data_IF_752655944949
#
_entry.id   IF_752655944949
#
_cell.length_a   1.000
_cell.length_b   1.000
_cell.length_c   1.000
_cell.angle_alpha   90.00
_cell.angle_beta   90.00
_cell.angle_gamma   90.00
#
_symmetry.space_group_name_H-M   'P 1'
#
loop_
_entity.id
_entity.type
_entity.pdbx_description
1 polymer ?
#
# COMPACT_ATOMS: atom_id res chain seq x y z
N UNK A 1 -11.37 1.80 -44.41
CA UNK A 1 -11.77 -0.10 -44.14
C UNK A 1 -10.60 -0.43 -43.93
N UNK A 2 -9.99 -0.71 -42.74
CA UNK A 2 -9.11 -2.23 -42.27
C UNK A 2 -9.73 -2.97 -41.07
N UNK A 3 -9.67 -4.41 -41.96
CA UNK A 3 -10.67 -5.40 -41.40
C UNK A 3 -9.60 -6.04 -40.49
N UNK A 4 -10.57 -5.99 -39.05
CA UNK A 4 -10.61 -6.87 -38.34
C UNK A 4 -10.34 -9.03 -38.60
N UNK A 5 -9.36 -9.12 -38.42
CA UNK A 5 -9.18 -10.85 -38.19
C UNK A 5 -9.34 -11.05 -36.80
N UNK A 6 -10.59 -11.94 -36.80
CA UNK A 6 -10.66 -12.27 -35.57
C UNK A 6 -9.91 -13.61 -35.57
N UNK A 7 -8.86 -13.64 -34.71
CA UNK A 7 -8.09 -15.64 -34.80
C UNK A 7 -8.72 -16.11 -33.29
N UNK A 8 -9.75 -17.39 -33.95
CA UNK A 8 -9.94 -18.06 -32.81
C UNK A 8 -9.14 -19.19 -32.26
N UNK A 9 -8.79 -19.32 -31.25
CA UNK A 9 -7.90 -20.03 -30.55
C UNK A 9 -8.24 -21.36 -29.98
N UNK A 10 -8.76 -22.28 -30.29
CA UNK A 10 -8.70 -23.94 -29.96
C UNK A 10 -8.35 -24.24 -28.65
N UNK A 11 -8.94 -24.58 -27.50
CA UNK A 11 -8.04 -25.19 -26.50
C UNK A 11 -8.20 -26.47 -26.38
N UNK A 12 -7.15 -27.64 -26.64
CA UNK A 12 -7.51 -28.69 -26.61
C UNK A 12 -6.87 -29.53 -25.10
N UNK A 13 -7.62 -30.23 -24.91
CA UNK A 13 -7.56 -30.47 -23.16
C UNK A 13 -7.26 -31.99 -23.70
N UNK A 14 -6.00 -32.22 -23.29
CA UNK A 14 -5.02 -33.31 -23.40
C UNK A 14 -5.45 -34.12 -21.65
N UNK A 15 -6.19 -35.19 -21.81
CA UNK A 15 -6.05 -36.65 -21.22
C UNK A 15 -4.68 -37.00 -20.66
N UNK A 16 -4.19 -36.85 -19.62
CA UNK A 16 -2.96 -38.31 -19.73
C UNK A 16 -3.41 -38.76 -18.18
N UNK A 17 -3.33 -40.54 -18.70
CA UNK A 17 -3.13 -41.46 -17.49
C UNK A 17 -1.63 -41.97 -17.05
N UNK A 18 -0.90 -41.95 -16.25
CA UNK A 18 -0.39 -42.93 -15.60
C UNK A 18 0.24 -42.21 -14.09
N UNK A 19 -0.05 -42.36 -12.90
CA UNK A 19 1.08 -42.97 -12.29
C UNK A 19 1.91 -44.00 -11.90
N UNK A 20 2.94 -43.91 -12.14
CA UNK A 20 4.06 -44.91 -11.83
C UNK A 20 5.02 -44.16 -10.62
N UNK A 21 4.54 -44.54 -8.93
CA UNK A 21 5.62 -44.08 -8.04
C UNK A 21 6.67 -44.95 -8.26
N UNK A 22 7.65 -43.90 -8.06
CA UNK A 22 9.37 -45.13 -8.08
C UNK A 22 9.63 -44.60 -6.62
N UNK A 23 10.34 -46.25 -6.05
CA UNK A 23 10.57 -46.67 -5.16
C UNK A 23 11.91 -45.35 -4.73
N UNK A 24 11.01 -44.93 -3.62
CA UNK A 24 11.82 -44.22 -2.28
C UNK A 24 13.00 -44.94 -1.55
N UNK A 25 14.53 -44.80 -2.03
CA UNK A 25 15.39 -45.48 -1.52
C UNK A 25 15.58 -44.67 -0.29
N UNK A 26 15.80 -44.37 1.12
CA UNK A 26 16.31 -44.35 1.91
C UNK A 26 17.80 -43.79 1.31
N UNK A 27 18.49 -42.71 1.20
CA UNK A 27 19.83 -42.13 0.92
C UNK A 27 19.77 -42.46 2.28
N UNK A 28 21.21 -42.74 2.88
CA UNK A 28 22.09 -42.52 4.11
C UNK A 28 22.22 -40.70 3.96
N UNK A 29 22.49 -40.38 5.41
CA UNK A 29 22.58 -38.98 5.78
C UNK A 29 23.97 -38.98 5.37
N UNK A 30 24.58 -37.70 4.18
CA UNK A 30 25.07 -37.12 3.88
C UNK A 30 25.98 -36.47 4.80
N UNK A 31 27.23 -36.43 5.48
CA UNK A 31 27.92 -35.10 6.48
C UNK A 31 27.21 -34.08 5.65
N UNK A 32 26.85 -33.55 6.04
CA UNK A 32 27.01 -31.91 5.31
C UNK A 32 27.96 -31.43 6.09
N UNK A 33 28.94 -31.15 4.58
CA UNK A 33 30.25 -30.10 4.60
C UNK A 33 29.52 -28.97 4.95
N UNK A 34 30.94 -28.72 6.30
CA UNK A 34 30.77 -27.15 6.71
C UNK A 34 30.49 -26.18 5.65
N UNK A 35 29.24 -25.18 5.84
CA UNK A 35 29.25 -24.29 5.11
C UNK A 35 30.25 -23.39 5.15
N UNK A 36 31.26 -23.21 3.72
CA UNK A 36 31.99 -22.15 3.39
C UNK A 36 31.70 -21.03 3.86
N UNK A 37 32.23 -20.01 5.03
CA UNK A 37 31.65 -18.84 5.25
C UNK A 37 31.57 -17.79 3.64
N UNK A 38 30.37 -17.03 3.79
CA UNK A 38 29.83 -16.42 2.93
C UNK A 38 31.12 -15.31 2.70
N UNK A 39 32.30 -15.49 1.35
CA UNK A 39 33.63 -14.95 0.97
C UNK A 39 33.18 -13.42 1.25
N UNK A 40 33.83 -12.66 1.01
CA UNK A 40 33.94 -10.95 1.37
C UNK A 40 33.30 -10.43 -0.16
N UNK A 41 32.55 -9.43 0.02
CA UNK A 41 32.36 -8.73 -1.29
C UNK A 41 33.39 -8.55 -2.08
N UNK A 42 34.83 -8.09 -1.44
CA UNK A 42 36.20 -7.87 -2.37
C UNK A 42 36.31 -8.86 -3.21
N UNK A 43 36.04 -10.34 -2.56
CA UNK A 43 36.78 -11.42 -3.08
C UNK A 43 36.06 -11.72 -4.42
N UNK A 44 34.70 -11.51 -4.29
CA UNK A 44 33.46 -11.74 -5.50
C UNK A 44 33.81 -10.76 -7.03
N UNK A 45 34.18 -9.77 -6.57
CA UNK A 45 34.47 -8.42 -7.48
C UNK A 45 36.02 -9.09 -8.22
N UNK A 46 36.57 -9.66 -7.41
CA UNK A 46 38.19 -9.65 -7.58
C UNK A 46 37.87 -11.00 -8.36
N UNK A 47 37.04 -12.09 -8.62
CA UNK A 47 37.10 -13.24 -9.25
C UNK A 47 35.98 -13.09 -10.46
N UNK A 48 34.74 -12.12 -10.18
CA UNK A 48 34.35 -11.73 -11.08
C UNK A 48 35.01 -11.03 -12.44
N UNK A 49 36.08 -9.93 -12.36
CA UNK A 49 37.45 -9.52 -13.11
C UNK A 49 38.00 -11.06 -13.23
N UNK A 50 38.63 -11.61 -13.11
CA UNK A 50 39.15 -12.73 -13.48
C UNK A 50 38.64 -13.59 -14.57
N UNK A 51 37.23 -13.52 -14.05
CA UNK A 51 36.14 -14.21 -15.03
C UNK A 51 36.32 -13.66 -16.57
N UNK A 52 36.23 -12.58 -16.31
CA UNK A 52 35.83 -11.83 -17.43
C UNK A 52 37.32 -11.33 -17.80
N UNK A 53 38.14 -11.48 -17.64
CA UNK A 53 39.38 -11.59 -18.68
C UNK A 53 39.82 -12.87 -18.88
N UNK A 54 39.24 -13.90 -18.51
CA UNK A 54 39.07 -15.49 -19.01
C UNK A 54 37.89 -15.83 -20.08
N UNK A 55 37.74 -14.73 -20.41
CA UNK A 55 36.27 -14.44 -21.16
C UNK A 55 35.35 -15.54 -21.26
N UNK A 56 35.36 -15.52 -19.52
CA UNK A 56 33.78 -16.44 -18.93
C UNK A 56 32.60 -15.69 -18.67
N UNK A 57 32.21 -15.03 -19.75
CA UNK A 57 31.40 -13.66 -19.17
C UNK A 57 30.04 -13.92 -18.57
N UNK A 58 29.48 -14.95 -18.90
CA UNK A 58 28.15 -15.51 -17.56
C UNK A 58 28.40 -15.73 -16.64
N UNK A 59 29.64 -16.65 -16.39
CA UNK A 59 30.12 -16.58 -15.01
C UNK A 59 30.45 -15.90 -13.87
N UNK A 60 31.16 -14.64 -14.74
CA UNK A 60 31.19 -13.57 -14.02
C UNK A 60 30.25 -12.19 -13.91
N UNK A 61 29.17 -12.24 -14.99
CA UNK A 61 28.16 -12.51 -14.66
C UNK A 61 27.29 -12.58 -13.31
N UNK A 62 27.22 -13.79 -13.31
CA UNK A 62 26.73 -14.41 -12.67
C UNK A 62 27.41 -14.03 -10.40
N UNK A 63 28.74 -14.02 -10.43
CA UNK A 63 29.24 -13.67 -9.59
C UNK A 63 29.29 -12.32 -9.13
N UNK A 64 28.99 -11.03 -9.87
CA UNK A 64 29.12 -9.90 -10.24
C UNK A 64 27.94 -9.57 -9.15
N UNK A 65 26.71 -9.82 -10.41
CA UNK A 65 25.41 -10.05 -9.74
C UNK A 65 25.27 -10.23 -7.95
N UNK A 66 25.77 -11.73 -7.63
CA UNK A 66 25.51 -11.94 -6.54
C UNK A 66 26.58 -11.08 -5.21
N UNK A 67 27.72 -10.62 -6.40
CA UNK A 67 28.45 -9.44 -5.37
C UNK A 67 27.34 -8.12 -5.02
N UNK A 68 26.72 -7.55 -5.92
CA UNK A 68 25.72 -6.53 -5.90
C UNK A 68 24.95 -6.55 -4.80
N UNK A 69 24.28 -7.73 -4.85
CA UNK A 69 23.41 -7.62 -3.61
C UNK A 69 23.58 -7.84 -2.41
N UNK A 70 25.06 -7.60 -1.98
CA UNK A 70 25.86 -8.07 -0.26
C UNK A 70 25.23 -6.86 0.20
N UNK A 71 25.42 -6.45 1.06
CA UNK A 71 25.19 -5.16 2.09
C UNK A 71 26.57 -4.95 2.13
N UNK A 72 27.12 -3.62 2.23
CA UNK A 72 28.42 -3.08 2.86
C UNK A 72 28.96 -2.68 1.57
N UNK A 73 28.58 -2.90 0.53
CA UNK A 73 29.83 -2.42 -0.66
C UNK A 73 29.60 -1.15 -0.57
N UNK A 74 31.45 -0.59 -0.70
CA UNK A 74 31.38 0.87 -0.48
C UNK A 74 31.22 1.53 -2.10
N UNK A 75 31.03 2.44 -1.91
CA UNK A 75 30.81 3.66 -3.66
C UNK A 75 31.46 2.90 -4.53
N UNK A 76 33.25 2.81 -4.41
CA UNK A 76 34.59 2.30 -5.64
C UNK A 76 33.74 0.69 -5.75
N UNK A 77 33.50 0.24 -4.87
CA UNK A 77 32.76 -1.53 -5.47
C UNK A 77 31.96 -1.45 -6.48
N UNK A 78 30.82 -0.64 -5.77
CA UNK A 78 29.58 -0.64 -6.74
C UNK A 78 29.97 -0.43 -8.03
N UNK A 79 30.57 0.67 -7.85
CA UNK A 79 31.06 1.38 -9.21
C UNK A 79 31.80 0.26 -9.99
N UNK A 80 32.82 -0.90 -9.41
CA UNK A 80 33.35 -1.29 -10.41
C UNK A 80 32.72 -2.51 -10.64
N UNK A 81 31.55 -3.28 -9.78
CA UNK A 81 30.74 -4.05 -10.02
C UNK A 81 30.28 -3.66 -11.46
N UNK A 82 29.41 -2.92 -11.30
CA UNK A 82 28.14 -1.98 -12.86
C UNK A 82 29.27 -2.08 -13.64
N UNK A 83 30.51 -1.57 -13.57
CA UNK A 83 31.54 -1.45 -14.64
C UNK A 83 31.28 -2.63 -15.47
N UNK A 84 31.98 -3.59 -14.61
CA UNK A 84 32.56 -4.85 -15.15
C UNK A 84 31.06 -5.87 -15.86
N UNK A 85 29.77 -5.67 -15.05
CA UNK A 85 28.59 -5.83 -15.54
C UNK A 85 28.56 -5.09 -17.14
N UNK A 86 28.18 -3.89 -17.21
CA UNK A 86 28.40 -2.93 -18.48
C UNK A 86 28.98 -4.15 -19.54
N UNK A 87 30.27 -3.80 -19.11
CA UNK A 87 31.44 -4.92 -19.75
C UNK A 87 31.06 -6.10 -20.39
N UNK A 88 31.04 -7.09 -19.58
CA UNK A 88 30.11 -8.35 -19.69
C UNK A 88 28.79 -8.30 -21.11
N UNK A 89 28.07 -7.78 -20.89
CA UNK A 89 26.89 -7.32 -21.41
C UNK A 89 27.13 -6.53 -22.34
N UNK A 90 27.39 -5.46 -22.84
CA UNK A 90 28.45 -5.03 -24.21
C UNK A 90 28.39 -6.41 -24.85
N UNK A 91 29.92 -6.75 -24.38
CA UNK A 91 30.38 -7.99 -25.13
C UNK A 91 29.46 -9.42 -25.57
N UNK A 92 29.02 -9.97 -24.90
CA UNK A 92 27.37 -10.63 -25.20
C UNK A 92 26.79 -10.06 -26.40
N UNK A 93 26.43 -8.44 -26.24
CA UNK A 93 25.10 -7.96 -27.07
C UNK A 93 24.08 -7.85 -26.89
N UNK A 94 24.18 -7.85 -25.00
CA UNK A 94 22.57 -7.92 -24.07
C UNK A 94 22.90 -6.37 -23.66
N UNK A 95 21.83 -5.84 -25.25
CA UNK A 95 21.95 -4.39 -25.13
C UNK A 95 21.34 -3.44 -23.53
N UNK A 96 19.75 -4.25 -23.59
CA UNK A 96 19.18 -3.36 -22.52
C UNK A 96 19.51 -3.79 -21.32
N UNK A 97 20.78 -4.88 -20.88
CA UNK A 97 21.32 -5.37 -19.55
C UNK A 97 22.65 -4.25 -19.29
N UNK A 98 23.16 -4.18 -20.29
CA UNK A 98 23.97 -3.23 -20.49
C UNK A 98 24.12 -1.64 -19.90
N UNK A 99 22.68 -1.62 -20.60
CA UNK A 99 21.86 0.09 -20.18
C UNK A 99 21.67 0.16 -19.06
N UNK A 100 21.07 -0.67 -18.47
CA UNK A 100 20.70 -0.88 -17.10
C UNK A 100 22.06 -1.20 -16.26
N UNK A 101 23.05 -1.69 -16.31
CA UNK A 101 24.21 -1.74 -15.49
C UNK A 101 25.03 -0.48 -15.33
N UNK A 102 24.99 0.64 -16.93
CA UNK A 102 25.28 1.80 -16.95
C UNK A 102 24.69 2.90 -16.12
N UNK A 103 23.08 2.57 -15.86
CA UNK A 103 22.39 3.51 -15.40
C UNK A 103 22.56 3.18 -14.14
N UNK A 104 22.43 2.48 -13.74
CA UNK A 104 23.10 1.78 -12.10
C UNK A 104 24.34 2.75 -11.56
N UNK A 105 25.68 2.50 -12.71
CA UNK A 105 26.85 2.96 -12.62
C UNK A 105 26.65 4.72 -12.00
N UNK A 106 25.85 5.16 -12.86
CA UNK A 106 25.39 6.92 -12.80
C UNK A 106 24.75 7.61 -12.09
N UNK A 107 23.69 6.25 -11.22
CA UNK A 107 23.48 6.77 -9.83
C UNK A 107 24.26 6.76 -8.62
N UNK A 108 25.25 5.54 -9.18
CA UNK A 108 26.25 5.74 -7.68
C UNK A 108 27.40 6.90 -7.76
N UNK A 109 27.63 7.35 -9.51
CA UNK A 109 28.42 8.17 -9.78
C UNK A 109 28.03 8.81 -10.71
N UNK A 110 27.13 10.26 -10.65
CA UNK A 110 26.72 11.11 -12.07
C UNK A 110 27.86 11.35 -13.08
N UNK A 111 29.36 11.87 -12.42
CA UNK A 111 30.23 12.70 -13.33
C UNK A 111 31.21 11.17 -13.10
N UNK A 112 30.72 9.87 -13.47
CA UNK A 112 31.90 8.80 -14.14
C UNK A 112 32.00 8.42 -15.03
N UNK A 113 33.29 8.57 -15.74
CA UNK A 113 33.74 8.93 -17.04
C UNK A 113 34.59 7.72 -17.43
N UNK A 114 33.87 6.63 -18.73
CA UNK A 114 35.09 5.71 -18.90
C UNK A 114 36.77 5.95 -19.23
N UNK A 115 37.59 5.79 -18.67
CA UNK A 115 39.33 5.74 -19.17
C UNK A 115 39.09 6.01 -20.66
N UNK A 116 40.06 6.90 -21.27
CA UNK A 116 40.57 6.34 -22.74
C UNK A 116 40.98 5.49 -22.80
N UNK A 117 41.46 4.36 -22.34
CA UNK A 117 42.40 3.29 -22.47
C UNK A 117 41.76 2.51 -22.56
N UNK A 118 40.08 2.35 -22.60
CA UNK A 118 39.09 1.48 -22.48
C UNK A 118 38.62 1.68 -24.54
N UNK A 119 38.23 0.42 -24.43
CA UNK A 119 37.90 0.34 -26.07
C UNK A 119 36.89 1.17 -26.95
N UNK A 120 37.19 1.58 -27.75
CA UNK A 120 36.41 2.62 -27.98
C UNK A 120 34.59 2.31 -28.35
N UNK A 121 34.33 0.95 -28.29
CA UNK A 121 33.07 0.75 -28.48
C UNK A 121 32.52 0.44 -27.01
N UNK A 122 33.01 0.08 -26.17
CA UNK A 122 32.47 0.43 -24.66
C UNK A 122 32.21 1.96 -24.37
N UNK A 123 32.71 3.20 -24.73
CA UNK A 123 32.79 4.57 -24.77
C UNK A 123 31.75 4.79 -25.63
N UNK A 124 31.45 4.33 -26.65
CA UNK A 124 30.61 4.99 -27.24
C UNK A 124 29.29 4.33 -26.57
N UNK A 125 28.85 3.36 -25.91
CA UNK A 125 27.76 2.93 -25.51
C UNK A 125 27.30 3.39 -24.30
N UNK A 126 28.90 3.55 -23.38
CA UNK A 126 28.43 4.84 -22.44
C UNK A 126 28.05 5.81 -22.43
N UNK A 127 29.24 6.55 -23.74
CA UNK A 127 28.64 8.24 -23.42
C UNK A 127 27.07 8.36 -24.56
N UNK A 128 26.56 6.74 -25.22
CA UNK A 128 24.65 6.82 -25.62
C UNK A 128 23.96 7.07 -24.80
N UNK A 129 24.06 6.05 -23.66
CA UNK A 129 23.35 5.59 -22.21
C UNK A 129 23.84 7.13 -21.58
N UNK A 130 24.55 7.51 -21.13
CA UNK A 130 24.63 8.90 -20.18
C UNK A 130 23.95 10.05 -20.73
N UNK A 131 23.60 10.28 -22.15
CA UNK A 131 23.03 11.25 -22.77
C UNK A 131 21.63 11.22 -22.72
N UNK A 132 20.83 9.49 -22.94
CA UNK A 132 19.51 9.16 -22.81
C UNK A 132 19.31 9.69 -21.46
N UNK A 133 20.02 8.78 -20.06
CA UNK A 133 19.70 8.65 -18.88
C UNK A 133 19.89 10.50 -18.27
N UNK A 134 20.30 11.20 -18.93
CA UNK A 134 20.30 12.69 -18.64
C UNK A 134 18.93 13.33 -18.91
N UNK A 135 19.08 13.39 -20.81
CA UNK A 135 17.24 13.69 -21.56
C UNK A 135 16.16 13.10 -20.64
N UNK A 136 16.19 11.81 -19.81
CA UNK A 136 15.25 11.55 -18.94
C UNK A 136 15.50 12.21 -17.62
N UNK A 137 16.25 13.22 -17.29
CA UNK A 137 16.21 14.14 -16.23
C UNK A 137 16.99 13.20 -14.89
N UNK A 138 17.99 11.95 -15.44
CA UNK A 138 18.70 11.35 -14.50
C UNK A 138 17.87 10.66 -13.33
N UNK A 139 16.84 9.31 -13.76
CA UNK A 139 16.22 8.90 -13.21
C UNK A 139 17.09 7.74 -11.99
N UNK A 140 16.33 7.66 -10.58
CA UNK A 140 17.51 6.71 -9.45
C UNK A 140 18.43 7.64 -8.49
N UNK A 141 18.46 9.06 -9.16
CA UNK A 141 19.10 9.94 -8.07
C UNK A 141 17.94 10.37 -7.41
N UNK A 142 18.19 10.96 -6.04
CA UNK A 142 16.79 11.60 -4.95
C UNK A 142 17.16 12.88 -5.88
N UNK A 143 15.91 13.14 -6.56
CA UNK A 143 15.78 14.59 -7.07
C UNK A 143 15.50 15.37 -6.08
N UNK A 144 16.18 16.29 -5.71
CA UNK A 144 16.10 17.32 -4.96
C UNK A 144 14.84 18.17 -4.72
N UNK A 145 13.94 17.65 -5.70
CA UNK A 145 12.33 17.59 -5.81
C UNK A 145 11.93 17.27 -4.45
N UNK A 146 11.24 18.87 -3.58
CA UNK A 146 11.39 18.22 -2.29
C UNK A 146 9.69 17.40 -2.39
N UNK A 147 10.28 16.19 -1.28
CA UNK A 147 9.48 15.09 -1.17
C UNK A 147 7.96 15.73 -1.01
N UNK A 148 6.80 15.40 -1.90
CA UNK A 148 5.67 16.01 -1.22
C UNK A 148 5.50 15.62 0.13
N UNK A 149 5.09 17.04 0.93
CA UNK A 149 4.30 16.14 2.35
C UNK A 149 3.54 15.30 2.14
N UNK A 150 3.45 14.16 3.04
CA UNK A 150 2.51 12.90 3.13
C UNK A 150 1.10 14.01 3.52
N UNK A 151 0.03 13.87 2.25
CA UNK A 151 -1.72 14.05 2.71
C UNK A 151 -2.05 13.27 3.41
N UNK A 152 -2.31 13.71 4.95
CA UNK A 152 -3.32 12.59 5.97
C UNK A 152 -4.38 12.75 6.02
N UNK A 153 -5.68 11.93 5.75
CA UNK A 153 -6.48 12.00 6.13
C UNK A 153 -7.19 12.00 7.66
N UNK A 154 -7.49 12.77 8.23
CA UNK A 154 -8.00 12.15 10.00
C UNK A 154 -9.95 12.32 9.59
N UNK A 155 -10.45 11.16 9.63
CA UNK A 155 -11.51 10.59 10.48
C UNK A 155 -11.54 9.67 11.26
N UNK A 156 -12.68 9.94 12.19
CA UNK A 156 -13.59 8.94 13.32
C UNK A 156 -14.46 7.97 12.65
N UNK A 157 -14.24 7.17 12.46
CA UNK A 157 -16.11 6.52 12.10
C UNK A 157 -16.58 6.33 13.39
N UNK A 158 -18.25 6.27 13.25
CA UNK A 158 -19.17 5.79 13.83
C UNK A 158 -19.01 4.25 14.37
N UNK A 159 -19.11 3.59 15.09
CA UNK A 159 -19.42 2.29 15.82
C UNK A 159 -20.47 1.67 14.58
N UNK A 160 -21.73 2.16 15.31
CA UNK A 160 -22.73 2.34 15.06
C UNK A 160 -23.74 3.54 14.66
N UNK A 161 -24.98 3.03 13.87
CA UNK A 161 -25.86 3.99 13.56
C UNK A 161 -26.99 3.78 13.15
N UNK A 162 -28.01 4.58 14.35
CA UNK A 162 -30.07 3.79 13.58
C UNK A 162 -30.50 3.59 11.78
N UNK A 163 -30.53 2.47 11.83
CA UNK A 163 -31.29 2.68 9.93
C UNK A 163 -32.48 3.95 9.13
N UNK A 164 -32.01 4.33 8.36
CA UNK A 164 -32.81 5.72 7.60
C UNK A 164 -32.29 6.98 8.17
N UNK A 165 -31.81 6.78 9.24
CA UNK A 165 -30.72 8.29 10.00
C UNK A 165 -29.43 8.94 8.80
N UNK A 166 -29.62 10.26 8.74
CA UNK A 166 -28.66 10.68 8.09
C UNK A 166 -27.08 10.95 8.66
N UNK A 167 -26.16 10.03 7.97
CA UNK A 167 -25.19 9.72 8.70
C UNK A 167 -23.80 10.86 8.18
N UNK A 168 -23.69 11.64 8.94
CA UNK A 168 -22.62 12.61 8.81
C UNK A 168 -21.24 12.49 8.89
N UNK A 169 -20.78 12.82 7.59
CA UNK A 169 -19.08 11.98 8.00
C UNK A 169 -18.36 13.81 7.49
N UNK A 170 -17.33 13.75 8.31
CA UNK A 170 -16.62 14.67 8.41
C UNK A 170 -15.27 14.28 8.20
N UNK A 171 -13.96 15.00 7.45
CA UNK A 171 -12.65 14.33 7.33
C UNK A 171 -11.85 15.48 7.88
N UNK A 172 -11.06 15.81 8.08
CA UNK A 172 -9.86 16.66 8.43
C UNK A 172 -8.63 16.03 7.44
N UNK A 173 -8.45 17.50 7.09
CA UNK A 173 -7.16 16.99 5.88
C UNK A 173 -5.83 17.74 5.99
N UNK A 174 -5.13 17.17 6.55
CA UNK A 174 -3.70 17.92 6.25
C UNK A 174 -2.78 17.49 5.17
N UNK A 175 -3.09 19.09 4.13
CA UNK A 175 -2.08 19.05 3.49
C UNK A 175 -1.58 20.52 3.44
N UNK A 176 -0.37 20.73 3.59
CA UNK A 176 0.75 21.82 3.70
C UNK A 176 0.90 22.40 2.08
N UNK A 177 0.84 21.71 0.73
CA UNK A 177 1.02 22.08 -0.47
C UNK A 177 -0.24 22.43 -0.79
N UNK A 178 -1.73 22.22 -0.37
CA UNK A 178 -2.94 22.77 -0.89
C UNK A 178 -3.41 21.95 -2.54
N UNK A 179 -2.94 21.06 -2.37
CA UNK A 179 -3.00 19.67 -3.70
C UNK A 179 -4.66 19.41 -3.48
N UNK A 180 -4.97 18.60 -2.80
CA UNK A 180 -6.36 18.52 -2.37
C UNK A 180 -7.41 19.81 -3.13
N UNK A 181 -8.34 19.24 -4.16
CA UNK A 181 -9.39 20.24 -4.73
C UNK A 181 -10.50 19.15 -4.42
N UNK A 182 -10.64 18.35 -4.36
CA UNK A 182 -12.04 17.69 -4.19
C UNK A 182 -11.88 16.18 -3.11
N UNK A 183 -13.10 16.30 -2.47
CA UNK A 183 -13.06 14.95 -1.64
C UNK A 183 -14.12 14.46 -1.92
N UNK A 184 -14.33 13.03 -2.09
CA UNK A 184 -15.43 11.61 -2.20
C UNK A 184 -15.15 11.02 -1.67
N UNK A 185 -16.82 10.84 -0.96
CA UNK A 185 -17.33 9.81 0.05
C UNK A 185 -18.04 8.30 -0.95
N UNK A 186 -17.04 7.74 -1.08
CA UNK A 186 -18.27 6.03 -1.69
C UNK A 186 -18.22 5.18 -0.78
N UNK A 187 -19.82 4.99 -0.67
CA UNK A 187 -20.65 4.07 0.39
C UNK A 187 -21.14 3.00 -0.67
N UNK A 188 -21.42 2.40 0.28
CA UNK A 188 -22.82 1.32 0.05
C UNK A 188 -23.46 0.71 0.94
N UNK A 189 -24.44 -0.13 0.99
CA UNK A 189 -25.35 -0.14 2.17
C UNK A 189 -25.12 -2.27 1.91
N UNK A 190 -24.74 -2.74 3.06
CA UNK A 190 -24.38 -4.20 3.36
C UNK A 190 -22.55 -4.39 2.87
N UNK A 191 -21.79 -5.49 2.91
CA UNK A 191 -20.70 -6.08 2.41
C UNK A 191 -20.80 -6.61 0.66
N UNK A 192 -21.64 -6.30 0.10
CA UNK A 192 -22.09 -6.49 -1.41
C UNK A 192 -22.16 -5.16 -2.41
N UNK A 193 -21.99 -5.50 -3.38
CA UNK A 193 -22.35 -4.42 -4.55
C UNK A 193 -21.65 -3.11 -4.73
N UNK A 194 -21.64 -2.47 -5.52
CA UNK A 194 -20.86 -1.16 -5.87
C UNK A 194 -21.01 -0.17 -4.93
N UNK A 195 -20.01 0.69 -5.06
CA UNK A 195 -19.74 1.87 -3.85
C UNK A 195 -20.76 2.55 -5.20
N UNK A 196 -21.77 3.78 -4.20
CA UNK A 196 -22.22 5.32 -4.84
C UNK A 196 -21.46 6.20 -4.53
N UNK A 197 -21.07 7.25 -5.53
CA UNK A 197 -20.48 8.21 -5.01
C UNK A 197 -20.86 9.30 -4.12
N UNK A 198 -20.64 10.09 -3.71
CA UNK A 198 -21.17 11.52 -3.04
C UNK A 198 -19.85 12.75 -2.73
N UNK A 199 -19.80 13.40 -3.24
CA UNK A 199 -18.95 15.21 -3.31
C UNK A 199 -19.64 15.51 -1.85
N UNK A 200 -18.00 15.63 -1.40
CA UNK A 200 -17.95 16.31 -0.10
C UNK A 200 -17.99 17.72 -0.12
N UNK A 201 -18.06 18.06 0.42
CA UNK A 201 -18.53 20.19 0.28
C UNK A 201 -16.97 20.17 0.96
N UNK A 202 -15.55 20.66 0.78
CA UNK A 202 -14.54 21.22 0.80
C UNK A 202 -14.88 22.48 1.85
N UNK A 203 -14.34 22.63 3.12
CA UNK A 203 -14.19 24.50 3.26
C UNK A 203 -12.93 24.37 4.17
N UNK A 204 -11.86 24.65 3.25
CA UNK A 204 -10.67 25.21 4.08
C UNK A 204 -10.24 23.84 4.47
N UNK A 205 -9.49 23.47 5.49
CA UNK A 205 -8.87 21.92 5.81
C UNK A 205 -10.09 20.76 6.24
N UNK A 206 -10.98 21.33 6.10
CA UNK A 206 -12.58 19.95 6.09
C UNK A 206 -13.47 19.82 5.45
N UNK A 207 -13.60 18.60 4.99
CA UNK A 207 -14.20 18.20 4.33
C UNK A 207 -15.65 17.51 4.51
N UNK A 208 -16.90 17.56 4.71
CA UNK A 208 -18.22 17.19 4.81
C UNK A 208 -19.16 17.07 3.82
N UNK A 209 -19.55 15.36 3.92
CA UNK A 209 -20.38 14.62 3.25
C UNK A 209 -21.64 14.31 4.17
N UNK A 210 -23.00 14.11 3.63
CA UNK A 210 -23.90 13.61 4.09
C UNK A 210 -24.36 12.28 3.35
N UNK A 211 -24.37 10.97 4.11
CA UNK A 211 -24.73 9.86 3.40
C UNK A 211 -26.52 9.80 3.77
N UNK A 212 -27.04 9.63 2.60
CA UNK A 212 -28.35 10.03 3.00
C UNK A 212 -28.97 8.65 3.14
N UNK A 213 -30.11 8.83 4.31
CA UNK A 213 -30.80 8.26 5.65
C UNK A 213 -31.28 6.50 4.78
N UNK A 214 -32.11 6.38 3.19
CA UNK A 214 -32.35 5.41 3.07
C UNK A 214 -30.77 4.74 2.19
N UNK A 215 -29.91 4.75 2.48
CA UNK A 215 -28.37 4.13 2.44
C UNK A 215 -28.02 3.49 3.22
N UNK A 216 -28.43 4.39 4.83
CA UNK A 216 -28.42 3.51 5.93
C UNK A 216 -29.23 2.67 6.39
N UNK A 217 -28.81 1.29 6.01
CA UNK A 217 -30.17 -0.20 6.07
C UNK A 217 -28.86 -1.02 6.96
N UNK A 218 -29.79 -2.14 8.02
CA UNK A 218 -28.93 -2.98 8.17
C UNK A 218 -28.70 -4.26 6.92
N UNK A 219 -27.55 -4.65 7.26
CA UNK A 219 -27.19 -4.96 9.04
C UNK A 219 -25.57 -4.13 8.64
N UNK A 220 -25.18 -3.31 7.74
CA UNK A 220 -24.28 -2.24 7.93
C UNK A 220 -24.04 -1.62 6.46
N UNK A 221 -23.49 -0.26 6.98
CA UNK A 221 -22.98 0.46 5.67
C UNK A 221 -21.26 0.52 5.44
N UNK A 222 -20.88 -0.05 4.46
CA UNK A 222 -19.09 -0.01 4.15
C UNK A 222 -19.40 1.35 3.09
N UNK A 223 -18.35 2.69 3.57
CA UNK A 223 -17.55 3.43 2.74
C UNK A 223 -16.28 3.63 2.88
N UNK A 224 -15.73 4.77 2.02
CA UNK A 224 -14.18 5.23 2.10
C UNK A 224 -14.21 6.43 1.55
N UNK A 225 -13.10 7.12 2.06
CA UNK A 225 -13.00 8.47 1.81
C UNK A 225 -11.62 8.86 0.26
N UNK A 226 -12.14 9.49 -0.61
CA UNK A 226 -10.72 10.02 -1.39
C UNK A 226 -10.54 11.44 -1.84
N UNK A 227 -9.84 11.88 -1.58
CA UNK A 227 -8.78 13.12 -1.50
C UNK A 227 -8.44 13.14 -2.84
N UNK A 228 -8.71 14.28 -4.04
CA UNK A 228 -8.51 14.45 -5.21
C UNK A 228 -7.44 15.77 -5.74
N UNK A 229 -6.72 15.77 -6.66
CA UNK A 229 -5.99 16.80 -7.18
C UNK A 229 -6.90 17.41 -8.19
N UNK A 230 -6.31 18.53 -8.54
CA UNK A 230 -6.95 19.50 -9.71
C UNK A 230 -7.33 18.95 -10.94
N UNK A 231 -6.29 17.35 -11.32
CA UNK A 231 -6.98 16.70 -12.62
C UNK A 231 -7.18 15.40 -11.67
N UNK A 232 -8.07 15.22 -11.07
CA UNK A 232 -9.24 14.58 -10.56
C UNK A 232 -8.68 13.10 -10.40
N UNK A 233 -7.02 13.19 -10.02
CA UNK A 233 -6.43 11.77 -9.43
C UNK A 233 -6.36 11.73 -8.02
N UNK A 234 -6.46 10.27 -7.44
CA UNK A 234 -6.23 10.17 -5.50
C UNK A 234 -5.06 10.61 -5.71
N UNK A 235 -4.83 11.62 -4.34
CA UNK A 235 -3.92 11.95 -3.59
C UNK A 235 -3.45 11.71 -2.42
N UNK A 236 -4.71 11.39 -1.55
CA UNK A 236 -4.99 10.24 -0.22
C UNK A 236 -6.57 9.49 -0.65
N UNK A 237 -6.29 8.59 0.84
CA UNK A 237 -7.46 7.89 0.71
C UNK A 237 -7.66 7.14 2.05
N UNK A 238 -8.75 7.19 3.05
CA UNK A 238 -9.05 7.11 4.49
C UNK A 238 -10.19 5.81 4.03
N UNK A 239 -9.53 4.56 4.01
CA UNK A 239 -10.15 3.52 3.87
C UNK A 239 -9.82 2.76 1.88
N UNK A 240 -10.58 1.64 1.88
CA UNK A 240 -10.29 1.67 -0.11
C UNK A 240 -11.62 0.44 -0.25
N UNK A 241 -11.90 0.01 -1.53
CA UNK A 241 -12.58 -0.74 -1.73
C UNK A 241 -12.59 -1.97 -1.32
N UNK A 242 -11.35 -2.34 -0.68
CA UNK A 242 -10.94 -3.74 -0.04
C UNK A 242 -11.00 -3.89 1.12
N UNK A 243 -10.81 -3.11 1.61
CA UNK A 243 -10.66 -2.38 3.53
C UNK A 243 -11.98 -1.10 3.86
N UNK A 244 -12.98 -1.47 3.48
CA UNK A 244 -13.86 0.22 3.47
C UNK A 244 -13.74 0.19 5.41
N UNK A 245 -14.24 1.31 5.43
CA UNK A 245 -14.82 1.41 7.05
C UNK A 245 -16.56 1.20 6.92
N UNK A 246 -16.30 0.75 8.32
CA UNK A 246 -17.48 -0.06 8.21
C UNK A 246 -18.71 0.62 9.97
N UNK A 247 -19.82 0.64 9.54
CA UNK A 247 -20.70 1.27 10.72
C UNK A 247 -21.70 0.15 10.40
N UNK A 248 -22.02 -0.25 11.76
CA UNK A 248 -22.84 -1.39 12.20
C UNK A 248 -24.00 -0.36 12.00
N UNK A 249 -25.31 -0.75 11.55
CA UNK A 249 -26.86 -0.38 11.22
C UNK A 249 -27.67 -1.89 11.88
N UNK A 250 -28.14 -1.48 13.37
CA UNK A 250 -29.17 -2.37 13.76
C UNK A 250 -30.40 -2.92 13.01
N UNK A 251 -30.91 -4.06 12.88
CA UNK A 251 -32.05 -4.10 12.67
C UNK A 251 -32.81 -2.93 13.73
N UNK A 252 -34.24 -2.57 12.83
CA UNK A 252 -35.38 -2.06 13.73
C UNK A 252 -35.84 -3.02 14.23
N UNK A 253 -35.51 -3.27 15.91
CA UNK A 253 -36.07 -4.67 16.57
C UNK A 253 -37.27 -4.67 16.65
N UNK A 254 -37.82 -5.53 15.88
CA UNK A 254 -39.44 -5.67 15.76
C UNK A 254 -40.07 -5.76 16.96
N UNK A 255 -40.54 -4.80 17.93
CA UNK A 255 -40.47 -4.70 19.24
C UNK A 255 -41.65 -5.61 19.54
N UNK A 256 -41.27 -6.60 20.38
CA UNK A 256 -41.66 -7.58 20.59
C UNK A 256 -43.15 -7.37 21.67
N UNK A 257 -44.33 -7.21 20.99
CA UNK A 257 -45.76 -6.79 21.89
C UNK A 257 -45.82 -7.80 22.46
N UNK A 258 -45.76 -7.99 23.66
CA UNK A 258 -45.78 -8.68 24.79
C UNK A 258 -47.20 -8.66 25.00
N UNK A 259 -48.27 -9.26 24.69
CA UNK A 259 -50.03 -9.26 25.38
C UNK A 259 -50.39 -9.48 26.27
N UNK A 260 -49.81 -8.74 27.19
CA UNK A 260 -49.93 -9.10 29.01
C UNK A 260 -51.63 -9.04 29.01
N UNK A 261 -52.30 -10.06 29.40
CA UNK A 261 -53.24 -10.85 29.89
C UNK A 261 -53.73 -10.26 31.38
N UNK A 262 -53.95 -9.19 31.47
CA UNK A 262 -54.81 -9.21 32.40
C UNK A 262 -55.93 -9.26 33.07
N UNK A 263 -56.02 -10.64 33.93
CA UNK A 263 -57.40 -11.44 33.96
C UNK A 263 -58.92 -9.97 33.93
N UNK A 264 -59.50 -10.61 33.06
CA UNK A 264 -60.90 -9.66 33.25
C UNK A 264 -60.86 -8.46 31.59
N UNK A 265 -59.75 -7.78 31.15
CA UNK A 265 -60.21 -7.99 29.49
C UNK A 265 -58.70 -7.26 28.74
N UNK A 266 -59.04 -7.90 27.47
CA UNK A 266 -57.65 -7.74 26.35
C UNK A 266 -57.44 -6.12 25.95
N UNK A 267 -56.71 -5.29 27.00
CA UNK A 267 -56.17 -4.19 26.52
C UNK A 267 -54.98 -3.75 25.82
N UNK A 268 -54.99 -3.81 24.55
CA UNK A 268 -53.58 -3.94 23.45
C UNK A 268 -52.95 -2.81 24.19
N UNK A 269 -52.01 -2.97 25.17
CA UNK A 269 -51.17 -1.85 25.55
C UNK A 269 -50.18 -1.59 24.65
N UNK A 270 -50.06 -0.89 23.53
CA UNK A 270 -48.83 -0.38 22.77
C UNK A 270 -47.82 0.15 23.76
N UNK A 271 -47.21 -0.62 23.83
CA UNK A 271 -45.63 0.43 24.60
C UNK A 271 -45.75 1.50 24.04
N UNK A 272 -45.37 2.85 24.54
CA UNK A 272 -45.09 3.70 24.47
C UNK A 272 -43.74 4.21 25.24
N UNK A 273 -43.39 3.87 24.68
CA UNK A 273 -42.02 3.81 25.03
C UNK A 273 -41.49 5.41 24.33
N UNK A 274 -40.63 6.47 25.62
CA UNK A 274 -40.36 7.14 25.34
C UNK A 274 -41.25 9.13 24.84
N UNK A 275 -41.39 9.43 25.43
CA UNK A 275 -41.63 10.91 25.56
C UNK A 275 -42.86 11.30 25.99
N UNK A 276 -43.37 11.23 27.22
CA UNK A 276 -44.71 12.19 27.94
C UNK A 276 -44.04 12.98 29.26
N UNK A 277 -43.73 13.80 28.73
CA UNK A 277 -43.35 15.08 29.47
C UNK A 277 -44.48 14.95 30.58
N UNK A 278 -44.66 14.49 31.98
CA UNK A 278 -45.36 15.01 33.42
C UNK A 278 -44.89 15.95 33.56
N UNK A 279 -45.75 17.14 33.36
CA UNK A 279 -45.81 18.13 34.13
C UNK A 279 -45.81 18.29 35.81
N UNK A 280 -44.67 18.42 36.13
CA UNK A 280 -44.54 18.24 37.82
C UNK A 280 -43.51 18.85 38.36
N UNK A 281 -44.34 20.57 39.48
CA UNK A 281 -43.79 21.47 39.64
C UNK A 281 -42.62 21.22 40.89
N UNK A 282 -41.56 21.06 40.51
CA UNK A 282 -40.02 21.65 41.32
C UNK A 282 -39.51 22.70 42.16
N UNK A 283 -40.28 22.84 43.08
CA UNK A 283 -39.38 23.74 43.92
C UNK A 283 -37.75 23.91 44.35
N UNK A 284 -37.58 24.90 44.07
CA UNK A 284 -35.92 25.64 44.38
C UNK A 284 -35.61 25.59 45.52
N UNK A 285 -34.63 24.71 45.74
CA UNK A 285 -33.75 24.46 46.94
C UNK A 285 -32.15 24.45 46.42
N UNK A 286 -30.93 25.32 46.80
CA UNK A 286 -29.88 24.92 46.42
C UNK A 286 -29.04 24.26 47.42
N UNK A 287 -28.09 23.32 47.17
CA UNK A 287 -27.24 22.64 47.75
C UNK A 287 -26.26 22.19 47.06
N UNK A 288 -24.74 22.73 47.07
CA UNK A 288 -23.69 22.42 46.36
C UNK A 288 -22.89 21.19 47.55
N UNK A 289 -22.26 20.18 47.02
CA UNK A 289 -21.22 19.44 47.70
C UNK A 289 -20.04 19.03 46.26
N UNK A 290 -19.16 18.86 46.97
CA UNK A 290 -17.87 19.03 45.90
C UNK A 290 -17.54 17.10 45.34
N UNK A 291 -17.15 17.37 44.65
CA UNK A 291 -16.77 16.53 43.63
C UNK A 291 -15.47 15.77 44.24
N UNK A 292 -15.07 14.20 44.31
CA UNK A 292 -13.61 13.97 44.77
C UNK A 292 -12.80 14.07 43.85
N UNK A 293 -11.49 13.96 43.81
CA UNK A 293 -10.57 14.17 43.06
C UNK A 293 -10.42 12.51 42.40
N UNK A 294 -10.34 12.91 41.17
CA UNK A 294 -9.50 11.61 40.23
C UNK A 294 -8.56 11.36 40.73
N UNK A 295 -8.18 10.01 40.83
CA UNK A 295 -6.64 9.81 41.04
C UNK A 295 -6.03 9.61 39.24
N UNK A 296 -5.27 9.99 38.93
CA UNK A 296 -4.37 9.70 37.79
C UNK A 296 -3.67 8.67 38.16
N UNK A 297 -3.82 7.62 37.26
CA UNK A 297 -2.80 6.89 37.58
C UNK A 297 -1.62 6.66 36.34
N UNK A 298 -0.55 7.34 36.66
CA UNK A 298 0.62 7.19 35.92
C UNK A 298 1.49 5.92 35.91
N UNK A 299 1.39 5.13 35.07
CA UNK A 299 2.44 4.04 35.05
C UNK A 299 3.67 5.19 34.56
N UNK A 300 5.14 4.48 35.39
CA UNK A 300 6.13 4.31 34.68
C UNK A 300 7.27 3.08 34.36
N UNK A 301 7.52 3.40 32.86
CA UNK A 301 8.33 2.10 32.68
C UNK A 301 9.63 2.48 32.47
N UNK A 302 10.37 2.06 32.84
CA UNK A 302 12.00 1.78 33.19
C UNK A 302 12.35 0.97 32.24
N UNK A 303 13.34 1.35 31.06
CA UNK A 303 14.25 0.34 30.53
C UNK A 303 14.97 0.65 31.10
N UNK A 304 16.14 -0.45 31.70
CA UNK A 304 17.63 -0.70 31.68
C UNK A 304 18.23 -0.93 30.51
N UNK A 305 19.25 -0.05 29.85
CA UNK A 305 20.18 -0.51 28.51
C UNK A 305 21.06 -2.10 29.27
#
# INVERSE_FOLDING_TARGET
MRSLRVITFAVLVGTSPGLLLPNVALAAPQKAGAAAAPAASGDLVTRGRTLFDDQKYEESIQVLSGALVRPGNDRDTQIEIHRLLAFNYITLGRKDEAESAIRGLLVVDPTYALPKKESPRFRDVFTAVRAAWEAEGRPGLPTDAPTPTPISLHHTPRSEVEAGTLLPVTIRIEDDGERVKEVRVYYRTGATGGFQELTAELRGKTARALVPGPAVQPPSLDYFVTALDAEGKPVATRGDETGPLRVVVPEASKGWVLPVAIGGGVLAIGALFGGLALAGVFKKSPFGAPSPPSRDAVVSVTIRE
#
